data_IF_374232279201
#
_entry.id   IF_374232279201
#
_cell.length_a   1.000
_cell.length_b   1.000
_cell.length_c   1.000
_cell.angle_alpha   90.00
_cell.angle_beta   90.00
_cell.angle_gamma   90.00
#
_symmetry.space_group_name_H-M   'P 1'
#
loop_
_entity.id
_entity.type
_entity.pdbx_description
1 polymer ?
#
# COMPACT_ATOMS: atom_id res chain seq x y z
N UNK A 1 12.26 -3.50 17.75
CA UNK A 1 12.20 -2.16 16.98
C UNK A 1 12.34 -0.95 18.17
N UNK A 2 12.11 -0.70 18.97
CA UNK A 2 12.13 0.42 20.41
C UNK A 2 13.87 0.74 20.54
N UNK A 3 15.04 -0.73 20.52
CA UNK A 3 16.13 -0.31 20.40
C UNK A 3 17.09 0.36 19.40
N UNK A 4 16.43 0.07 18.11
CA UNK A 4 17.13 1.09 17.06
C UNK A 4 16.58 2.70 17.15
N UNK A 5 15.61 2.68 17.31
CA UNK A 5 14.64 4.44 17.77
C UNK A 5 15.71 4.87 18.55
N UNK A 6 16.25 3.94 19.40
CA UNK A 6 17.21 4.83 20.63
C UNK A 6 18.62 4.29 20.19
N UNK A 7 18.92 4.47 19.14
CA UNK A 7 20.67 4.44 18.68
C UNK A 7 21.43 2.81 18.73
N UNK A 8 20.24 2.11 19.55
CA UNK A 8 21.12 1.13 20.55
C UNK A 8 21.33 0.16 19.68
N UNK A 9 21.27 -0.58 18.69
CA UNK A 9 21.51 -1.27 17.96
C UNK A 9 21.71 -1.25 16.16
N UNK A 10 22.32 -1.59 15.13
CA UNK A 10 22.88 -1.78 14.34
C UNK A 10 21.98 -1.88 13.33
N UNK A 11 21.66 -1.54 11.88
CA UNK A 11 20.88 -1.89 11.04
C UNK A 11 21.10 -3.45 10.37
N UNK A 12 22.49 -3.91 10.48
CA UNK A 12 22.95 -5.28 10.07
C UNK A 12 22.37 -6.19 10.89
N UNK A 13 22.37 -6.16 12.34
CA UNK A 13 21.47 -6.89 13.45
C UNK A 13 20.02 -7.35 13.42
N UNK A 14 19.39 -6.09 12.85
CA UNK A 14 18.15 -6.27 12.22
C UNK A 14 17.66 -6.76 10.88
N UNK A 15 18.64 -6.84 10.23
CA UNK A 15 18.66 -7.39 8.68
C UNK A 15 19.12 -8.54 9.03
N UNK A 16 20.06 -9.35 9.84
CA UNK A 16 20.19 -10.29 9.92
C UNK A 16 18.82 -11.37 10.14
N UNK A 17 17.99 -10.59 10.84
CA UNK A 17 16.90 -11.78 11.38
C UNK A 17 16.10 -11.87 10.09
N UNK A 18 16.47 -11.64 8.54
CA UNK A 18 16.04 -11.87 7.40
C UNK A 18 16.20 -13.41 7.08
N UNK A 19 17.60 -13.96 7.65
CA UNK A 19 18.09 -15.25 7.32
C UNK A 19 16.63 -16.50 8.27
N UNK A 20 16.58 -15.92 9.40
CA UNK A 20 15.85 -16.80 10.28
C UNK A 20 14.21 -16.72 9.38
N UNK A 21 13.95 -15.34 8.85
CA UNK A 21 12.39 -15.42 8.54
C UNK A 21 12.52 -16.13 7.25
N UNK A 22 13.08 -15.86 6.34
CA UNK A 22 13.44 -16.99 5.12
C UNK A 22 12.70 -18.32 5.20
N UNK A 23 12.99 -18.99 6.05
CA UNK A 23 12.79 -20.32 6.39
C UNK A 23 11.62 -20.53 7.45
N UNK A 24 10.76 -19.37 8.26
CA UNK A 24 9.69 -19.00 9.16
C UNK A 24 8.56 -19.34 8.30
N UNK A 25 7.35 -20.25 8.58
CA UNK A 25 6.28 -20.30 8.42
C UNK A 25 4.90 -19.95 9.86
N UNK A 26 5.26 -19.68 10.93
CA UNK A 26 4.29 -19.44 12.03
C UNK A 26 4.38 -17.66 12.01
N UNK A 27 3.13 -17.28 12.18
CA UNK A 27 2.48 -16.31 12.66
C UNK A 27 3.44 -14.87 13.08
N UNK A 28 3.53 -15.48 14.37
CA UNK A 28 3.95 -14.56 15.42
C UNK A 28 5.24 -13.75 14.80
N UNK A 29 6.22 -14.52 14.52
CA UNK A 29 7.54 -14.00 13.76
C UNK A 29 7.54 -13.01 12.54
N UNK A 30 6.83 -13.08 11.88
CA UNK A 30 6.22 -12.75 10.49
C UNK A 30 5.48 -11.27 10.93
N UNK A 31 4.31 -11.81 11.82
CA UNK A 31 3.78 -10.20 11.92
C UNK A 31 4.80 -9.13 13.26
N UNK A 32 5.80 -9.57 13.89
CA UNK A 32 6.60 -9.07 14.75
C UNK A 32 7.43 -8.25 13.60
N UNK A 33 8.09 -8.42 12.16
CA UNK A 33 9.12 -8.27 11.43
C UNK A 33 8.62 -7.43 10.49
N UNK A 34 7.20 -7.14 10.32
CA UNK A 34 6.43 -6.63 9.23
C UNK A 34 6.62 -5.13 9.37
N UNK A 35 6.46 -4.06 10.39
CA UNK A 35 6.99 -3.18 10.42
C UNK A 35 8.30 -2.50 9.56
N UNK A 36 9.33 -3.69 10.25
CA UNK A 36 10.33 -3.76 9.43
C UNK A 36 10.25 -3.71 7.96
N UNK A 37 9.95 -4.65 7.38
CA UNK A 37 8.81 -4.28 5.90
C UNK A 37 8.74 -3.02 5.61
N UNK A 38 7.78 -2.70 5.74
CA UNK A 38 7.07 -1.74 5.52
C UNK A 38 7.58 -0.11 6.07
N UNK A 39 8.75 -0.29 6.56
CA UNK A 39 9.60 0.69 6.98
C UNK A 39 10.48 0.69 5.93
N UNK A 40 11.13 -0.07 5.89
CA UNK A 40 12.04 -0.43 4.40
C UNK A 40 10.91 -0.05 2.76
N UNK A 41 10.09 -0.57 2.54
CA UNK A 41 9.40 -0.15 1.70
C UNK A 41 9.03 0.96 1.28
N UNK A 42 8.64 1.28 2.57
CA UNK A 42 7.71 3.19 2.28
C UNK A 42 9.63 4.19 2.17
N UNK A 43 10.07 3.64 3.06
CA UNK A 43 11.61 4.87 3.39
C UNK A 43 12.08 4.89 1.95
N UNK A 44 12.16 3.68 0.92
CA UNK A 44 13.03 3.26 -0.08
C UNK A 44 12.73 3.51 -1.13
N UNK A 45 10.79 3.82 -1.68
CA UNK A 45 10.20 4.08 -2.82
C UNK A 45 10.41 5.32 -2.98
N UNK A 46 10.40 5.21 -4.75
CA UNK A 46 10.78 6.19 -5.60
C UNK A 46 12.36 6.31 -5.91
N UNK A 47 13.19 5.59 -5.04
CA UNK A 47 14.61 5.37 -5.22
C UNK A 47 14.91 4.27 -6.12
N UNK A 48 16.22 4.05 -6.06
CA UNK A 48 17.17 3.29 -7.42
C UNK A 48 17.24 2.40 -6.40
N UNK A 49 17.35 2.29 -5.27
CA UNK A 49 17.24 0.62 -4.63
C UNK A 49 15.96 -0.01 -4.40
N UNK A 50 14.71 0.59 -4.65
CA UNK A 50 13.99 -0.04 -4.42
C UNK A 50 13.71 -1.79 -4.73
N UNK A 51 14.67 -1.88 -5.90
CA UNK A 51 14.46 -3.37 -6.96
C UNK A 51 14.87 -4.17 -5.69
N UNK A 52 16.38 -3.94 -4.82
CA UNK A 52 16.79 -4.41 -4.00
C UNK A 52 15.97 -4.84 -3.16
N UNK A 53 15.52 -3.59 -2.56
CA UNK A 53 14.26 -3.67 -1.13
C UNK A 53 13.23 -4.69 -1.31
N UNK A 54 12.50 -4.99 -2.33
CA UNK A 54 11.83 -5.74 -3.05
C UNK A 54 12.12 -7.14 -2.66
N UNK A 55 13.25 -7.32 -3.32
CA UNK A 55 14.26 -8.72 -3.09
C UNK A 55 14.63 -9.23 -1.94
N UNK A 56 15.00 -8.59 -1.05
CA UNK A 56 15.13 -8.46 0.59
C UNK A 56 13.65 -8.86 1.18
N UNK A 57 12.51 -8.22 0.76
CA UNK A 57 11.09 -8.53 1.26
C UNK A 57 10.80 -9.81 0.67
N UNK A 58 10.66 -10.35 -0.30
CA UNK A 58 10.16 -11.61 -0.65
C UNK A 58 10.88 -12.54 -0.10
N UNK A 59 12.44 -12.34 -0.09
CA UNK A 59 13.27 -13.61 0.73
C UNK A 59 12.66 -13.58 1.95
N UNK A 60 12.41 -12.57 2.49
CA UNK A 60 11.95 -12.62 4.42
C UNK A 60 10.72 -13.53 4.19
N UNK A 61 9.57 -13.75 3.06
CA UNK A 61 8.37 -14.52 3.30
C UNK A 61 8.08 -15.45 2.32
N UNK A 62 9.39 -16.06 1.97
CA UNK A 62 9.43 -17.03 0.92
C UNK A 62 9.08 -18.41 0.93
N UNK A 63 9.54 -18.90 2.36
CA UNK A 63 9.04 -20.44 2.86
C UNK A 63 7.32 -20.05 3.06
N UNK A 64 7.05 -19.10 3.65
CA UNK A 64 5.60 -19.10 4.34
C UNK A 64 4.97 -18.94 2.76
N UNK A 65 5.37 -17.97 2.14
CA UNK A 65 4.32 -18.19 0.90
C UNK A 65 4.20 -19.58 0.44
N UNK A 66 5.63 -19.78 -0.14
CA UNK A 66 5.58 -21.56 -0.71
C UNK A 66 4.56 -22.67 0.30
N UNK A 67 4.73 -22.64 1.22
CA UNK A 67 4.10 -23.68 1.84
C UNK A 67 2.43 -23.21 2.70
N UNK A 68 2.03 -21.80 2.90
CA UNK A 68 0.70 -21.55 3.08
C UNK A 68 -0.11 -20.62 2.01
N UNK A 69 0.91 -20.16 1.35
CA UNK A 69 -0.09 -19.08 0.40
C UNK A 69 -1.16 -19.57 -0.38
N UNK A 70 -2.26 -18.80 -0.17
CA UNK A 70 -3.67 -19.44 -0.64
C UNK A 70 -4.08 -20.03 -0.15
N UNK A 71 -3.54 -21.16 0.88
CA UNK A 71 -4.62 -21.93 1.56
C UNK A 71 -5.62 -21.71 2.59
N UNK A 72 -6.86 -22.44 2.77
CA UNK A 72 -8.01 -22.16 3.00
C UNK A 72 -7.43 -22.44 4.48
N UNK A 73 -7.36 -22.44 5.67
CA UNK A 73 -7.09 -22.75 6.81
C UNK A 73 -8.09 -22.73 7.53
N UNK A 74 -8.29 -23.54 8.64
CA UNK A 74 -9.39 -23.22 10.00
C UNK A 74 -8.55 -22.56 10.95
N UNK A 75 -7.40 -22.53 11.06
CA UNK A 75 -6.38 -21.86 11.98
C UNK A 75 -6.08 -20.43 11.89
N UNK A 76 -6.53 -19.98 12.46
CA UNK A 76 -6.52 -18.61 12.67
C UNK A 76 -5.30 -17.94 12.54
N UNK A 77 -4.25 -18.64 13.02
CA UNK A 77 -2.27 -18.24 13.06
C UNK A 77 -2.19 -18.98 11.24
N UNK A 78 -2.37 -19.69 10.60
CA UNK A 78 -1.83 -20.64 9.19
C UNK A 78 -2.91 -19.41 8.47
N UNK A 79 -4.31 -19.07 8.46
CA UNK A 79 -5.08 -18.28 7.72
C UNK A 79 -4.08 -16.41 8.06
N UNK A 80 -3.32 -15.85 9.16
CA UNK A 80 -2.58 -14.72 9.36
C UNK A 80 -1.73 -14.87 8.73
N UNK A 81 -0.71 -15.81 8.96
CA UNK A 81 0.40 -16.00 8.40
C UNK A 81 0.35 -16.12 6.55
N UNK A 82 -0.83 -16.82 6.11
CA UNK A 82 -1.10 -17.27 4.56
C UNK A 82 -1.20 -15.16 3.92
N UNK A 83 -2.00 -14.01 4.44
CA UNK A 83 -2.80 -13.60 4.39
C UNK A 83 -1.42 -12.58 4.08
N UNK A 84 -0.59 -12.74 4.79
CA UNK A 84 0.66 -11.89 4.93
C UNK A 84 1.77 -11.79 4.08
N UNK A 85 2.25 -12.92 3.99
CA UNK A 85 2.76 -13.66 2.70
C UNK A 85 2.24 -14.14 1.51
N UNK A 86 1.03 -14.36 1.37
CA UNK A 86 0.35 -14.08 -0.47
C UNK A 86 0.48 -12.39 -0.48
N UNK A 87 0.15 -11.85 0.25
CA UNK A 87 0.59 -9.90 0.14
C UNK A 87 1.88 -9.66 -0.56
N UNK A 88 2.76 -10.07 0.47
CA UNK A 88 4.55 -9.40 0.62
C UNK A 88 4.88 -10.47 -0.74
N UNK A 89 4.00 -11.18 -1.22
CA UNK A 89 5.28 -11.92 -2.15
C UNK A 89 4.20 -11.24 -3.48
N UNK A 90 3.31 -11.11 -3.87
CA UNK A 90 2.84 -10.23 -5.02
C UNK A 90 3.00 -8.85 -4.75
N UNK A 91 3.58 -8.21 -3.56
CA UNK A 91 4.16 -6.90 -3.90
C UNK A 91 5.11 -7.14 -4.34
N UNK A 92 5.94 -7.84 -4.27
CA UNK A 92 7.23 -7.80 -4.37
C UNK A 92 7.26 -8.60 -5.87
N UNK A 93 6.58 -8.45 -6.64
CA UNK A 93 6.50 -9.04 -8.04
C UNK A 93 6.78 -10.24 -8.02
N UNK A 94 6.52 -11.62 -7.30
CA UNK A 94 6.15 -12.75 -7.68
C UNK A 94 5.79 -13.51 -8.38
N UNK A 95 6.06 -14.02 -10.00
CA UNK A 95 5.55 -13.94 -11.02
C UNK A 95 4.21 -14.93 -10.60
N UNK A 96 4.86 -16.15 -10.16
CA UNK A 96 3.61 -17.01 -9.29
C UNK A 96 2.32 -16.43 -8.77
N UNK A 97 2.34 -15.53 -7.51
CA UNK A 97 1.44 -14.79 -6.78
C UNK A 97 0.66 -14.11 -7.34
N UNK A 98 1.07 -13.37 -8.48
CA UNK A 98 0.72 -12.37 -9.54
C UNK A 98 -0.47 -13.35 -10.68
N UNK A 99 0.45 -14.28 -11.29
CA UNK A 99 0.02 -15.27 -11.83
C UNK A 99 -1.61 -16.00 -10.95
N UNK A 100 -1.21 -16.08 -9.88
CA UNK A 100 -2.58 -16.88 -8.94
C UNK A 100 -3.55 -15.71 -8.73
N UNK A 101 -2.96 -14.64 -8.24
CA UNK A 101 -4.18 -13.86 -8.11
C UNK A 101 -4.87 -13.24 -9.06
N UNK A 102 -4.19 -13.48 -10.55
CA UNK A 102 -5.22 -13.13 -11.97
C UNK A 102 -5.92 -14.10 -11.94
N UNK A 103 -5.29 -15.60 -11.72
CA UNK A 103 -6.76 -16.70 -12.26
C UNK A 103 -7.77 -16.87 -11.02
N UNK A 104 -7.62 -16.60 -10.02
CA UNK A 104 -8.27 -16.14 -8.61
C UNK A 104 -9.23 -15.35 -9.21
N UNK A 105 -8.82 -14.04 -9.27
CA UNK A 105 -9.89 -13.22 -9.65
C UNK A 105 -10.94 -13.12 -11.00
N UNK A 106 -10.15 -13.49 -12.21
CA UNK A 106 -10.36 -14.03 -13.55
C UNK A 106 -12.02 -14.73 -13.03
N UNK A 107 -11.78 -16.03 -12.26
CA UNK A 107 -13.25 -16.78 -11.93
C UNK A 107 -13.72 -16.04 -10.76
N UNK A 108 -13.29 -15.01 -10.05
CA UNK A 108 -14.27 -13.90 -9.08
C UNK A 108 -15.36 -13.32 -10.27
N UNK A 109 -14.40 -12.64 -11.18
CA UNK A 109 -15.25 -11.96 -12.11
C UNK A 109 -16.44 -12.68 -12.67
N UNK A 110 -15.84 -13.63 -13.37
CA UNK A 110 -17.17 -14.17 -13.98
C UNK A 110 -18.43 -15.23 -12.91
N UNK A 111 -18.01 -15.52 -11.78
CA UNK A 111 -18.89 -15.89 -10.84
C UNK A 111 -19.85 -15.15 -9.97
N UNK A 112 -19.03 -13.53 -10.19
CA UNK A 112 -19.57 -12.61 -9.40
C UNK A 112 -20.11 -11.84 -10.23
N UNK A 113 -20.61 -11.61 -11.83
CA UNK A 113 -21.23 -11.21 -12.58
C UNK A 113 -22.75 -10.25 -11.78
N UNK A 114 -23.60 -11.49 -12.09
CA UNK A 114 -24.55 -11.65 -11.43
C UNK A 114 -24.57 -11.43 -9.90
N UNK A 115 -24.33 -11.42 -9.24
CA UNK A 115 -24.17 -11.78 -8.00
C UNK A 115 -25.30 -10.51 -7.53
N UNK A 116 -26.23 -11.05 -6.33
CA UNK A 116 -27.31 -9.82 -5.69
C UNK A 116 -26.79 -10.17 -3.90
N UNK A 117 -26.07 -10.91 -3.58
CA UNK A 117 -25.68 -11.53 -2.16
C UNK A 117 -24.59 -11.11 -2.25
N UNK A 118 -23.79 -9.84 -2.74
CA UNK A 118 -21.87 -9.94 -1.79
C UNK A 118 -21.41 -10.62 -3.01
N UNK A 119 -20.22 -11.22 -1.76
CA UNK A 119 -18.99 -12.18 -2.39
C UNK A 119 -18.78 -13.70 -2.16
N UNK A 120 -19.37 -13.67 -1.20
CA UNK A 120 -19.86 -14.86 0.06
C UNK A 120 -19.70 -15.96 -1.31
N UNK A 121 -20.78 -16.33 -1.83
CA UNK A 121 -21.18 -17.24 -1.97
C UNK A 121 -20.47 -17.82 -3.47
N UNK A 122 -20.08 -16.42 -4.46
CA UNK A 122 -20.08 -16.54 -5.92
C UNK A 122 -18.03 -16.38 -5.48
N UNK A 123 -17.44 -16.16 -4.44
CA UNK A 123 -15.72 -16.34 -4.37
C UNK A 123 -15.87 -16.99 -2.95
N UNK A 124 -16.60 -18.35 -2.92
CA UNK A 124 -16.48 -19.38 -2.08
C UNK A 124 -14.72 -19.96 -2.07
N UNK A 125 -14.70 -20.14 -3.04
CA UNK A 125 -13.23 -21.00 -3.36
C UNK A 125 -11.94 -20.20 -3.13
N UNK A 126 -12.35 -18.97 -2.94
CA UNK A 126 -10.83 -18.20 -2.19
C UNK A 126 -11.20 -18.26 -0.56
N UNK A 127 -10.09 -18.32 0.38
CA UNK A 127 -10.11 -18.02 1.25
C UNK A 127 -10.45 -17.13 1.55
N UNK A 128 -11.35 -15.94 2.81
CA UNK A 128 -11.50 -14.57 2.96
C UNK A 128 -10.70 -13.79 2.92
N UNK A 129 -9.49 -14.54 3.88
CA UNK A 129 -7.88 -14.02 4.19
C UNK A 129 -7.43 -13.62 3.57
N UNK A 130 -7.60 -14.10 2.05
CA UNK A 130 -6.18 -14.06 1.11
C UNK A 130 -7.20 -13.03 -0.24
N UNK A 131 -8.17 -12.99 0.06
CA UNK A 131 -9.14 -12.04 -0.54
C UNK A 131 -9.17 -11.13 -1.13
N UNK A 132 -7.90 -10.02 0.21
CA UNK A 132 -7.27 -8.43 -0.16
C UNK A 132 -6.55 -8.78 -1.23
N UNK A 133 -5.84 -9.56 -1.31
CA UNK A 133 -4.67 -9.78 -2.50
C UNK A 133 -4.97 -10.37 -3.33
N UNK A 134 -6.16 -11.55 -4.04
CA UNK A 134 -7.00 -11.48 -4.45
C UNK A 134 -7.47 -10.42 -5.44
N UNK A 135 -8.09 -10.04 -5.24
CA UNK A 135 -8.68 -8.60 -5.60
C UNK A 135 -7.92 -7.49 -6.00
N UNK A 136 -6.72 -7.05 -5.10
CA UNK A 136 -5.88 -6.09 -5.43
C UNK A 136 -4.85 -6.24 -7.02
N UNK A 137 -4.51 -7.22 -6.83
CA UNK A 137 -3.14 -7.92 -7.76
C UNK A 137 -3.82 -8.39 -9.07
N UNK A 138 -5.36 -9.19 -8.63
CA UNK A 138 -6.53 -9.61 -9.86
C UNK A 138 -6.54 -8.62 -10.80
N UNK A 139 -7.12 -7.55 -10.25
CA UNK A 139 -8.23 -6.09 -10.53
C UNK A 139 -6.49 -5.19 -11.39
N UNK A 140 -5.56 -5.28 -10.87
CA UNK A 140 -4.43 -4.30 -11.39
C UNK A 140 -4.06 -5.41 -12.56
N UNK A 141 -3.68 -6.77 -13.01
CA UNK A 141 -3.52 -8.00 -14.59
C UNK A 141 -4.70 -7.42 -15.11
N UNK A 142 -6.37 -7.43 -14.58
CA UNK A 142 -7.58 -7.13 -15.07
C UNK A 142 -8.69 -6.02 -15.29
N UNK A 143 -7.82 -4.80 -15.57
CA UNK A 143 -8.73 -3.68 -15.24
C UNK A 143 -9.88 -3.17 -16.06
N UNK A 144 -10.46 -4.37 -16.90
CA UNK A 144 -11.82 -4.41 -17.26
C UNK A 144 -13.13 -5.06 -16.18
N UNK A 145 -12.47 -5.52 -14.90
CA UNK A 145 -13.37 -5.87 -13.74
C UNK A 145 -13.37 -4.61 -12.55
N UNK A 146 -13.29 -3.93 -13.04
CA UNK A 146 -13.40 -2.56 -12.38
C UNK A 146 -14.88 -2.31 -12.23
N UNK A 147 -15.79 -2.94 -12.86
CA UNK A 147 -17.53 -2.27 -12.72
C UNK A 147 -17.75 -3.39 -12.02
N UNK A 148 -17.51 -4.58 -11.56
CA UNK A 148 -17.80 -5.65 -10.68
C UNK A 148 -17.19 -5.10 -9.70
N UNK A 149 -16.34 -4.70 -9.17
CA UNK A 149 -15.64 -4.62 -8.00
C UNK A 149 -16.56 -3.41 -7.36
N UNK A 150 -16.49 -2.06 -8.27
CA UNK A 150 -17.65 -1.32 -7.75
C UNK A 150 -18.77 -1.42 -7.41
N UNK A 151 -19.59 -2.47 -8.30
CA UNK A 151 -21.28 -2.83 -8.14
C UNK A 151 -21.12 -3.35 -6.80
N UNK A 152 -20.24 -4.12 -6.52
CA UNK A 152 -20.17 -5.37 -5.45
C UNK A 152 -19.41 -4.27 -4.03
N UNK A 153 -18.46 -3.47 -4.00
CA UNK A 153 -18.59 -2.68 -3.17
C UNK A 153 -19.49 -2.09 -2.97
N UNK A 154 -20.57 -0.97 -3.75
CA UNK A 154 -21.29 -0.31 -3.54
C UNK A 154 -23.09 -0.98 -2.77
N UNK A 155 -22.72 -2.44 -3.42
CA UNK A 155 -23.36 -2.96 -2.51
C UNK A 155 -23.32 -3.47 -1.31
N UNK A 156 -22.40 -3.74 -0.54
CA UNK A 156 -21.76 -3.56 0.28
C UNK A 156 -22.04 -2.72 1.73
N UNK A 157 -21.60 -1.18 0.62
CA UNK A 157 -21.87 0.04 1.25
C UNK A 157 -23.22 -0.11 1.82
N UNK A 158 -24.38 -0.47 0.84
CA UNK A 158 -25.57 -0.38 1.20
C UNK A 158 -26.19 -1.35 1.90
N UNK A 159 -26.27 -2.77 2.01
CA UNK A 159 -26.61 -3.54 2.49
C UNK A 159 -25.80 -4.67 3.16
N UNK A 160 -24.79 -3.86 3.34
CA UNK A 160 -24.02 -4.94 4.64
C UNK A 160 -23.38 -4.15 5.94
N UNK A 161 -23.81 -3.08 6.72
CA UNK A 161 -23.56 -2.12 7.16
C UNK A 161 -22.98 -2.78 8.31
N UNK A 162 -23.63 -4.19 8.87
CA UNK A 162 -22.67 -4.38 10.10
C UNK A 162 -21.65 -5.45 9.90
N UNK A 163 -21.98 -6.40 8.99
CA UNK A 163 -21.02 -7.04 8.10
C UNK A 163 -20.03 -6.66 7.32
N UNK A 164 -19.16 -5.81 7.44
CA UNK A 164 -17.84 -5.46 6.63
C UNK A 164 -16.94 -6.50 5.92
N UNK A 165 -17.09 -7.78 5.55
CA UNK A 165 -16.48 -8.60 5.35
C UNK A 165 -15.45 -8.68 4.14
N UNK A 166 -15.84 -7.83 2.80
CA UNK A 166 -15.07 -7.54 1.52
C UNK A 166 -15.09 -6.29 1.12
N UNK A 167 -15.81 -5.33 1.89
CA UNK A 167 -16.33 -3.91 1.25
C UNK A 167 -14.80 -3.37 1.32
N UNK A 168 -13.79 -3.28 2.61
CA UNK A 168 -12.74 -2.84 2.23
C UNK A 168 -11.27 -3.34 1.53
N UNK A 169 -11.63 -5.09 1.43
CA UNK A 169 -10.89 -5.64 0.65
C UNK A 169 -11.26 -5.37 -1.38
N UNK A 170 -12.45 -4.46 -1.68
CA UNK A 170 -12.93 -4.04 -2.49
C UNK A 170 -12.46 -2.74 -2.81
N UNK A 171 -12.46 -1.97 -1.57
CA UNK A 171 -12.16 -0.57 -1.70
C UNK A 171 -10.66 -0.94 -2.21
N UNK A 172 -9.62 -1.58 -1.02
CA UNK A 172 -8.52 -1.57 -1.59
C UNK A 172 -7.84 -2.23 -3.15
N UNK A 173 -9.11 -2.64 -3.66
CA UNK A 173 -8.67 -3.69 -4.93
C UNK A 173 -8.50 -2.23 -6.04
N UNK A 174 -9.66 -1.21 -5.61
CA UNK A 174 -10.09 -0.24 -6.81
C UNK A 174 -8.25 0.97 -7.04
N UNK A 175 -7.81 1.08 -5.51
CA UNK A 175 -6.01 1.44 -5.90
C UNK A 175 -5.14 0.67 -6.72
N UNK A 176 -5.77 -0.85 -6.76
CA UNK A 176 -4.68 -1.55 -7.51
C UNK A 176 -4.40 -1.14 -8.83
N UNK A 177 -5.47 -0.68 -10.01
CA UNK A 177 -5.28 -0.10 -10.98
C UNK A 177 -4.17 0.61 -11.16
N UNK A 178 -3.94 0.26 -12.66
CA UNK A 178 -2.92 1.38 -12.78
C UNK A 178 -3.02 2.07 -14.08
N UNK A 179 -4.48 2.42 -14.10
CA UNK A 179 -4.80 3.45 -14.90
C UNK A 179 -4.46 4.77 -14.44
N UNK A 180 -3.81 5.52 -14.77
CA UNK A 180 -3.84 7.35 -14.18
C UNK A 180 -5.18 7.99 -14.42
N UNK A 181 -5.53 7.88 -15.14
CA UNK A 181 -7.63 8.45 -15.48
C UNK A 181 -8.51 8.06 -14.49
N UNK A 182 -8.58 6.59 -14.11
CA UNK A 182 -9.30 6.02 -12.99
C UNK A 182 -8.85 6.27 -11.90
N UNK A 183 -7.65 6.26 -11.25
CA UNK A 183 -7.03 7.08 -10.07
C UNK A 183 -7.50 8.37 -9.55
N UNK A 184 -7.38 9.12 -10.46
CA UNK A 184 -7.36 10.85 -10.72
C UNK A 184 -9.18 10.58 -10.28
N UNK A 185 -9.62 9.96 -10.78
CA UNK A 185 -11.30 9.79 -10.63
C UNK A 185 -11.70 9.50 -9.64
N UNK A 186 -11.19 8.21 -8.90
CA UNK A 186 -11.56 7.85 -7.35
C UNK A 186 -10.60 8.69 -6.79
N UNK A 187 -9.38 9.65 -6.58
CA UNK A 187 -9.20 10.51 -5.63
C UNK A 187 -10.43 12.06 -5.64
N UNK A 188 -11.07 11.96 -7.12
CA UNK A 188 -12.09 13.26 -6.57
C UNK A 188 -13.21 12.66 -5.99
N UNK A 189 -13.60 11.28 -6.45
CA UNK A 189 -14.83 10.48 -5.84
C UNK A 189 -14.48 10.63 -4.19
N UNK A 190 -13.44 10.65 -3.66
CA UNK A 190 -12.97 10.89 -2.46
C UNK A 190 -13.50 12.57 -1.88
N UNK A 191 -12.94 13.20 -2.39
CA UNK A 191 -12.55 14.64 -2.32
C UNK A 191 -14.77 14.98 -2.13
N UNK A 192 -15.15 14.56 -2.79
CA UNK A 192 -16.67 14.45 -2.70
C UNK A 192 -17.28 13.90 -1.76
N UNK A 193 -16.76 12.68 -1.00
CA UNK A 193 -17.43 12.26 -0.21
C UNK A 193 -18.17 11.08 -0.74
N UNK A 194 -18.28 9.93 -1.87
CA UNK A 194 -18.78 9.43 -2.52
C UNK A 194 -17.52 7.86 -2.48
N UNK A 195 -16.27 7.80 -1.83
CA UNK A 195 -15.62 7.24 -1.39
C UNK A 195 -15.24 7.25 -0.10
N UNK A 196 -14.82 6.27 0.88
CA UNK A 196 -14.00 6.82 2.31
C UNK A 196 -12.63 7.54 2.33
N UNK A 197 -12.21 7.81 2.81
CA UNK A 197 -10.91 8.81 2.71
C UNK A 197 -9.80 7.97 2.55
N UNK A 198 -9.45 6.61 3.44
CA UNK A 198 -9.08 6.03 3.56
C UNK A 198 -8.08 5.19 2.10
N UNK A 199 -9.44 5.07 1.21
CA UNK A 199 -8.99 5.18 -0.41
C UNK A 199 -8.10 6.19 -0.91
N UNK A 200 -7.26 6.98 0.01
CA UNK A 200 -6.09 7.78 -0.83
C UNK A 200 -5.01 7.41 -0.14
N UNK A 201 -4.83 6.79 0.91
CA UNK A 201 -3.83 5.61 1.43
C UNK A 201 -3.74 4.45 0.71
N UNK A 202 -4.86 3.83 0.16
CA UNK A 202 -4.59 3.03 -0.79
C UNK A 202 -3.67 3.32 -1.87
N UNK A 203 -4.26 4.61 -2.65
CA UNK A 203 -3.88 5.04 -4.05
C UNK A 203 -2.42 5.26 -3.53
N UNK A 204 -1.63 6.00 -2.66
CA UNK A 204 -0.60 6.15 -2.34
C UNK A 204 0.22 4.80 -2.53
N UNK A 205 -0.50 4.15 -1.29
CA UNK A 205 0.42 2.74 -1.27
C UNK A 205 0.90 1.97 -2.60
N UNK A 206 -0.29 2.22 -3.55
CA UNK A 206 0.07 1.35 -5.21
C UNK A 206 0.39 2.52 -6.06
N UNK A 207 0.82 3.42 -5.97
CA UNK A 207 1.59 4.45 -7.12
C UNK A 207 3.38 4.53 -7.09
N UNK A 208 3.73 3.74 -7.42
CA UNK A 208 4.79 3.74 -7.90
C UNK A 208 5.72 4.98 -8.05
N UNK A 209 5.20 6.21 -8.69
CA UNK A 209 5.92 7.27 -8.83
C UNK A 209 5.77 7.96 -7.67
N UNK A 210 5.13 7.95 -6.54
CA UNK A 210 4.81 8.82 -5.59
C UNK A 210 4.78 9.95 -5.66
N UNK A 211 4.09 10.06 -6.81
CA UNK A 211 3.59 11.89 -7.09
C UNK A 211 2.27 11.79 -7.37
N UNK A 212 1.52 11.10 -7.79
CA UNK A 212 0.04 11.16 -8.04
C UNK A 212 -0.87 11.85 -7.53
N UNK A 213 -0.83 12.19 -6.06
CA UNK A 213 -1.74 12.54 -5.29
C UNK A 213 -1.03 14.07 -5.08
N UNK A 214 -0.23 14.44 -5.16
CA UNK A 214 0.97 15.36 -5.41
C UNK A 214 0.62 16.11 -6.35
N UNK A 215 0.52 15.62 -7.46
CA UNK A 215 0.17 16.53 -8.96
C UNK A 215 -1.55 16.45 -9.31
N UNK A 216 -1.85 15.80 -8.60
CA UNK A 216 -3.52 15.50 -8.52
C UNK A 216 -3.72 17.23 -7.48
N UNK A 217 -2.58 17.26 -6.42
CA UNK A 217 -3.00 18.37 -5.25
C UNK A 217 -2.78 20.28 -6.17
N UNK A 218 -1.70 19.35 -6.34
CA UNK A 218 -0.95 20.79 -7.63
C UNK A 218 -2.39 21.60 -8.54
N UNK A 219 -2.50 20.29 -9.86
CA UNK A 219 -3.73 20.43 -10.29
C UNK A 219 -4.61 20.72 -10.30
N UNK A 220 -5.83 20.52 -9.15
CA UNK A 220 -6.47 21.13 -8.12
C UNK A 220 -6.83 21.26 -7.11
N UNK A 221 -6.08 22.28 -6.24
CA UNK A 221 -5.67 22.60 -5.21
C UNK A 221 -7.09 23.39 -4.29
N UNK A 222 -8.22 23.53 -5.29
CA UNK A 222 -9.34 24.22 -4.05
C UNK A 222 -9.93 23.24 -4.03
N UNK A 223 -10.41 21.58 -5.15
CA UNK A 223 -10.69 20.67 -4.66
C UNK A 223 -9.89 19.96 -3.63
N UNK A 224 -8.52 19.41 -3.15
CA UNK A 224 -8.24 19.09 -1.99
C UNK A 224 -8.07 20.01 -1.14
N UNK A 225 -8.32 21.88 -0.94
CA UNK A 225 -8.51 22.77 0.04
C UNK A 225 -9.30 22.70 0.60
N UNK A 226 -10.75 22.30 0.14
CA UNK A 226 -12.61 22.38 0.39
C UNK A 226 -13.40 20.97 0.49
N UNK A 227 -12.29 19.86 0.13
CA UNK A 227 -13.04 18.57 0.35
C UNK A 227 -12.99 18.19 1.21
N UNK A 228 -13.51 16.82 1.52
CA UNK A 228 -14.65 16.29 2.74
C UNK A 228 -13.16 15.38 3.74
N UNK A 229 -11.99 14.97 2.78
CA UNK A 229 -10.62 15.15 4.04
C UNK A 229 -10.15 16.31 3.98
N UNK A 230 -9.68 16.34 5.93
CA UNK A 230 -8.62 17.42 5.98
C UNK A 230 -7.66 17.79 5.07
N UNK A 231 -6.96 19.03 4.77
CA UNK A 231 -5.55 19.10 4.15
C UNK A 231 -4.39 18.35 4.71
N UNK A 232 -4.54 18.14 6.17
CA UNK A 232 -3.78 17.81 6.85
C UNK A 232 -3.58 15.70 6.45
N UNK A 233 -4.81 15.47 6.67
CA UNK A 233 -5.07 13.90 6.13
C UNK A 233 -4.25 13.66 4.83
N UNK A 234 -4.83 14.58 3.59
CA UNK A 234 -4.49 14.42 2.07
C UNK A 234 -2.74 14.37 2.38
N UNK A 235 -2.19 15.33 3.25
CA UNK A 235 -0.42 15.73 3.03
C UNK A 235 0.11 14.35 3.63
N UNK A 236 -0.47 13.82 4.64
CA UNK A 236 -0.11 13.02 5.23
C UNK A 236 0.09 11.86 4.59
N UNK A 237 -0.68 11.31 3.79
CA UNK A 237 -1.01 10.43 2.96
C UNK A 237 0.10 11.05 1.35
N UNK A 238 -0.02 11.95 0.92
CA UNK A 238 0.72 12.39 -0.71
C UNK A 238 1.92 12.77 -0.32
N UNK A 239 2.44 13.20 0.68
CA UNK A 239 4.30 13.39 0.93
C UNK A 239 4.40 11.87 1.75
N UNK A 240 3.70 11.03 2.37
CA UNK A 240 4.23 10.12 3.24
C UNK A 240 5.87 9.46 3.72
N UNK A 241 5.67 9.15 2.35
CA UNK A 241 6.76 8.48 1.81
C UNK A 241 8.30 9.26 0.85
N UNK A 242 7.96 10.42 0.85
CA UNK A 242 8.87 11.82 0.13
C UNK A 242 10.15 11.53 1.07
N UNK A 243 10.98 11.51 0.36
CA UNK A 243 12.36 10.91 0.70
C UNK A 243 13.83 11.93 0.29
N UNK A 244 13.50 12.87 -0.62
CA UNK A 244 14.08 13.48 -1.82
C UNK A 244 14.13 15.27 -1.73
N UNK A 245 15.48 15.97 -2.16
CA UNK A 245 15.41 17.13 -1.74
C UNK A 245 14.33 17.90 -3.33
N UNK A 246 14.42 17.00 -3.83
CA UNK A 246 13.91 17.61 -5.64
C UNK A 246 12.18 17.86 -4.83
N UNK A 247 11.82 16.30 -4.01
CA UNK A 247 10.25 16.83 -3.23
C UNK A 247 9.90 17.96 -2.23
N UNK A 248 10.69 18.18 -1.58
CA UNK A 248 11.41 19.67 -1.08
C UNK A 248 10.97 20.94 -1.72
N UNK A 249 11.86 20.55 -2.92
CA UNK A 249 11.68 21.80 -3.63
C UNK A 249 10.50 22.21 -4.07
N UNK A 250 9.65 20.65 -5.19
CA UNK A 250 8.34 20.71 -5.46
C UNK A 250 7.45 21.39 -4.03
N UNK A 251 7.46 21.31 -3.24
CA UNK A 251 6.90 21.94 -1.49
C UNK A 251 6.75 23.81 -1.84
N UNK A 252 8.03 24.31 -1.93
CA UNK A 252 8.30 25.49 -2.35
C UNK A 252 7.54 25.78 -2.98
N UNK A 253 7.83 25.42 -4.05
CA UNK A 253 7.61 25.95 -5.76
C UNK A 253 6.32 26.05 -5.52
N UNK A 254 5.50 25.14 -5.03
CA UNK A 254 3.77 25.30 -5.07
C UNK A 254 3.67 26.26 -4.04
N UNK A 255 4.40 26.62 -2.59
CA UNK A 255 3.72 27.61 -1.65
C UNK A 255 3.71 29.09 -2.65
N UNK A 256 5.01 28.74 -3.38
CA UNK A 256 5.48 30.13 -3.90
C UNK A 256 4.69 30.44 -4.65
N UNK A 257 3.71 29.53 -5.62
CA UNK A 257 2.56 29.55 -6.57
C UNK A 257 1.34 29.78 -6.75
N UNK A 258 1.47 29.39 -4.92
CA UNK A 258 0.20 29.89 -4.41
C UNK A 258 -0.27 31.54 -3.87
N UNK A 259 0.99 31.91 -3.92
CA UNK A 259 1.69 33.44 -3.17
C UNK A 259 -0.08 33.56 -1.78
N UNK A 260 -0.47 34.64 -2.59
CA UNK A 260 -1.43 35.25 -0.88
C UNK A 260 -3.00 34.63 -1.10
N UNK A 261 -2.83 33.50 -2.47
CA UNK A 261 -4.27 32.96 -2.67
C UNK A 261 -4.38 31.69 -1.49
N UNK A 262 -3.60 31.21 -1.09
CA UNK A 262 -3.46 30.30 0.16
C UNK A 262 -3.86 31.10 1.38
N UNK A 263 -4.67 30.17 1.75
CA UNK A 263 -5.07 31.06 3.86
C UNK A 263 -4.05 31.29 4.67
N UNK A 264 -3.62 31.39 5.83
CA UNK A 264 -1.88 31.62 6.29
C UNK A 264 -2.41 29.52 7.25
N UNK A 265 -3.57 29.48 7.22
CA UNK A 265 -3.69 28.09 7.85
C UNK A 265 -3.61 26.42 7.01
N UNK A 266 -3.57 26.78 5.92
CA UNK A 266 -3.39 25.98 4.55
C UNK A 266 -2.35 25.94 4.41
N UNK A 267 -1.18 27.12 4.21
CA UNK A 267 0.26 27.05 4.32
C UNK A 267 1.06 26.42 5.18
N UNK A 268 0.31 26.84 6.91
CA UNK A 268 1.18 26.28 7.91
C UNK A 268 0.84 24.77 7.93
N UNK A 269 -0.17 23.75 7.63
CA UNK A 269 -0.14 22.66 7.11
C UNK A 269 0.79 22.01 6.49
N UNK A 270 0.94 22.91 4.73
CA UNK A 270 1.88 22.88 3.87
C UNK A 270 3.14 22.31 4.58
N UNK A 271 3.77 23.52 5.43
CA UNK A 271 4.65 23.69 5.72
C UNK A 271 5.59 22.42 6.95
N UNK A 272 4.11 22.45 7.82
CA UNK A 272 4.39 21.25 8.78
C UNK A 272 4.51 19.56 8.04
N UNK A 273 4.64 19.19 6.92
CA UNK A 273 4.64 18.34 5.92
C UNK A 273 5.59 18.16 5.22
N UNK A 274 6.20 19.88 4.86
CA UNK A 274 7.85 19.99 4.38
C UNK A 274 8.44 19.48 5.39
N UNK A 275 8.64 20.16 6.88
CA UNK A 275 8.93 19.49 8.09
C UNK A 275 9.47 17.85 8.04
N UNK A 276 8.65 17.02 7.61
CA UNK A 276 8.37 15.35 7.61
C UNK A 276 8.82 14.76 6.79
N UNK A 277 9.17 15.46 5.50
CA UNK A 277 9.95 15.53 4.39
C UNK A 277 11.24 15.38 4.78
N UNK A 278 11.74 16.60 5.02
CA UNK A 278 12.77 16.41 5.53
C UNK A 278 13.25 15.61 6.68
N UNK A 279 12.68 15.26 7.62
CA UNK A 279 12.82 14.04 8.86
C UNK A 279 13.40 12.64 8.00
N UNK A 280 12.24 12.31 7.06
CA UNK A 280 12.23 11.30 6.13
C UNK A 280 13.91 11.37 4.75
N UNK A 281 14.02 12.47 4.70
CA UNK A 281 15.51 12.75 3.70
C UNK A 281 16.65 12.24 4.48
N UNK A 282 16.78 13.19 6.29
CA UNK A 282 17.36 12.78 7.15
C UNK A 282 18.10 11.26 7.62
N UNK A 283 16.49 10.48 7.80
CA UNK A 283 16.67 9.47 7.91
C UNK A 283 17.02 8.30 6.76
N UNK A 284 17.04 8.55 5.87
CA UNK A 284 17.74 7.72 4.86
C UNK A 284 19.09 8.24 4.86
N UNK A 285 19.72 9.08 4.71
CA UNK A 285 20.69 9.62 4.55
C UNK A 285 21.84 9.00 5.35
N UNK A 286 20.99 8.71 6.94
CA UNK A 286 21.55 8.45 7.87
C UNK A 286 21.86 7.01 8.19
N UNK A 287 20.94 6.19 7.26
CA UNK A 287 20.90 4.82 7.96
C UNK A 287 20.90 4.40 5.74
N UNK A 288 21.17 4.46 5.11
CA UNK A 288 20.83 4.03 3.85
C UNK A 288 22.05 2.88 3.50
N UNK A 289 23.01 3.82 3.75
CA UNK A 289 24.61 2.87 3.25
C UNK A 289 24.72 1.82 3.99
N UNK A 290 24.96 1.39 5.38
CA UNK A 290 24.51 0.26 6.28
C UNK A 290 23.28 -0.42 5.46
N UNK A 291 22.10 -0.11 5.37
CA UNK A 291 21.44 -0.75 5.27
C UNK A 291 21.55 -1.11 3.74
N UNK A 292 21.89 -0.90 2.48
CA UNK A 292 22.25 -1.17 1.18
C UNK A 292 23.33 -2.22 0.78
N UNK A 293 24.32 -1.94 2.04
CA UNK A 293 25.66 -2.31 1.91
C UNK A 293 25.19 -4.06 2.43
N UNK A 294 24.65 -4.07 3.71
CA UNK A 294 23.89 -5.96 3.62
C UNK A 294 23.03 -6.28 3.29
N UNK A 295 21.90 -5.65 2.55
CA UNK A 295 21.24 -6.22 1.58
C UNK A 295 21.95 -7.07 0.37
N UNK A 296 22.77 -5.82 -0.14
CA UNK A 296 23.84 -6.04 -1.71
C UNK A 296 24.81 -7.15 -1.29
N UNK A 297 24.70 -8.00 -0.18
CA UNK A 297 25.96 -8.78 -0.01
C UNK A 297 25.15 -9.78 0.53
N UNK A 298 23.41 -9.90 1.26
CA UNK A 298 22.68 -11.19 1.48
C UNK A 298 21.76 -11.49 0.81
N UNK A 299 21.45 -10.60 -0.73
CA UNK A 299 20.27 -10.85 -1.13
C UNK A 299 19.94 -11.54 -2.77
N UNK A 300 21.40 -12.03 -3.22
CA UNK A 300 22.29 -12.95 -3.98
C UNK A 300 21.07 -14.44 -3.82
#
# INVERSE_FOLDING_TARGET
MSFRRRGSLPWSRVLEMVEFMADEIEYPPHFAFQRVRDQLLNAFKGTADMPNIKKFVAKSVRKAYQERGWQKSSSWTDASVATLATEHACLTDNVECLNKAKSLFDAFMTNCEYSMTGTGLCNSDVAPDVRRTQYCYGLAQTPNGIDVVEKLYKWFVKNSYYFRRDDDNLLHALACLQDEATKKRLIADVLDGHYPVVLLEYIAQRDSTDTLLWDYLVANSDAVFYGVPSLSYYMDVAVGSWNTQQQLDKIDAFLNSLGTTISPENAKVIMDHKAKVQQNIDWLKSNRDEIMNWINANIQ
#
